data_IF_135528434401
#
_entry.id   IF_135528434401
#
_cell.length_a   1.000
_cell.length_b   1.000
_cell.length_c   1.000
_cell.angle_alpha   90.00
_cell.angle_beta   90.00
_cell.angle_gamma   90.00
#
_symmetry.space_group_name_H-M   'P 1'
#
loop_
_entity.id
_entity.type
_entity.pdbx_description
1 polymer ?
#
# COMPACT_ATOMS: atom_id res chain seq x y z
N UNK A 1 -8.59 -8.52 -11.70
CA UNK A 1 -7.87 -7.32 -13.15
C UNK A 1 -6.36 -7.49 -13.46
N UNK A 2 -6.30 -7.61 -14.43
CA UNK A 2 -5.41 -8.27 -14.97
C UNK A 2 -4.09 -6.97 -15.62
N UNK A 3 -3.77 -6.05 -14.05
CA UNK A 3 -2.98 -5.12 -13.87
C UNK A 3 -1.97 -4.78 -14.96
N UNK A 4 -1.00 -5.79 -15.08
CA UNK A 4 0.05 -6.38 -16.23
C UNK A 4 -0.57 -5.97 -17.78
N UNK A 5 -1.42 -5.78 -17.89
CA UNK A 5 -1.99 -5.10 -19.16
C UNK A 5 -1.95 -3.70 -19.76
N UNK A 6 -1.78 -3.44 -18.22
CA UNK A 6 -1.67 -1.75 -19.08
C UNK A 6 -0.28 -1.10 -18.64
N UNK A 7 0.88 -2.10 -18.62
CA UNK A 7 2.17 -1.87 -18.55
C UNK A 7 2.91 -1.73 -20.15
N UNK A 8 2.51 -2.28 -20.94
CA UNK A 8 2.70 -2.04 -22.56
C UNK A 8 2.95 -0.66 -22.83
N UNK A 9 1.67 -0.50 -22.55
CA UNK A 9 1.74 1.15 -23.08
C UNK A 9 2.01 2.26 -22.58
N UNK A 10 2.07 2.03 -21.21
CA UNK A 10 2.70 2.87 -20.35
C UNK A 10 3.88 3.03 -20.75
N UNK A 11 5.01 2.32 -21.15
CA UNK A 11 6.34 2.10 -21.61
C UNK A 11 6.48 2.74 -22.52
N UNK A 12 5.65 3.97 -23.51
CA UNK A 12 6.00 4.40 -24.46
C UNK A 12 5.84 6.02 -23.47
N UNK A 13 5.41 6.54 -22.48
CA UNK A 13 4.88 7.52 -21.45
C UNK A 13 6.10 7.30 -20.75
N UNK A 14 7.02 6.60 -20.69
CA UNK A 14 8.26 6.82 -19.37
C UNK A 14 8.74 8.26 -19.06
N UNK A 15 9.28 8.63 -20.26
CA UNK A 15 10.06 10.07 -19.93
C UNK A 15 8.60 10.95 -19.72
N UNK A 16 7.68 10.95 -19.85
CA UNK A 16 6.46 12.37 -19.58
C UNK A 16 5.55 11.70 -18.91
N UNK A 17 5.24 10.43 -18.32
CA UNK A 17 4.10 10.47 -16.95
C UNK A 17 4.50 10.50 -15.96
N UNK A 18 3.90 11.52 -15.38
CA UNK A 18 4.75 12.24 -14.04
C UNK A 18 3.63 11.07 -12.95
N UNK A 19 2.33 11.06 -13.06
CA UNK A 19 1.11 10.24 -11.78
C UNK A 19 0.66 9.34 -12.59
N UNK A 20 1.03 8.14 -12.11
CA UNK A 20 0.05 7.00 -12.11
C UNK A 20 -0.79 6.41 -10.88
N UNK A 21 -2.06 6.19 -11.67
CA UNK A 21 -3.28 5.40 -10.46
C UNK A 21 -3.81 4.22 -11.03
N UNK A 22 -4.00 3.19 -10.13
CA UNK A 22 -3.90 1.96 -10.79
C UNK A 22 -4.71 1.56 -9.83
N UNK A 23 -6.09 1.82 -9.35
CA UNK A 23 -7.23 1.55 -8.51
C UNK A 23 -7.87 0.66 -8.60
N UNK A 24 -8.32 -0.50 -8.30
CA UNK A 24 -9.93 -1.64 -8.69
C UNK A 24 -11.23 -0.88 -7.83
N UNK A 25 -12.18 -0.58 -8.64
CA UNK A 25 -13.90 -0.01 -7.54
C UNK A 25 -13.82 -0.98 -6.51
N UNK A 26 -13.08 -2.43 -6.18
CA UNK A 26 -13.21 -3.18 -5.33
C UNK A 26 -12.16 -2.60 -4.40
N UNK A 27 -10.99 -2.18 -4.57
CA UNK A 27 -10.21 -1.86 -3.35
C UNK A 27 -10.70 -1.19 -2.61
N UNK A 28 -11.92 -0.23 -2.32
CA UNK A 28 -12.13 0.81 -1.80
C UNK A 28 -13.82 -0.02 -1.05
N UNK A 29 -13.94 -1.00 -1.44
CA UNK A 29 -15.19 -2.26 -0.98
C UNK A 29 -14.54 -2.73 0.26
N UNK A 30 -14.73 -2.34 1.51
CA UNK A 30 -13.91 -3.32 2.56
C UNK A 30 -14.90 -4.49 2.71
N UNK A 31 -15.58 -5.55 2.15
CA UNK A 31 -15.89 -6.47 1.91
C UNK A 31 -15.59 -7.39 0.68
N UNK A 32 -14.71 -6.56 0.06
CA UNK A 32 -13.82 -7.38 -0.91
C UNK A 32 -12.53 -7.96 -0.26
N UNK A 33 -12.71 -9.17 0.87
CA UNK A 33 -11.68 -9.86 1.58
C UNK A 33 -10.44 -10.59 0.26
N UNK A 34 -10.62 -10.46 -0.47
CA UNK A 34 -9.96 -11.41 -1.71
C UNK A 34 -9.04 -10.78 -2.56
N UNK A 35 -8.58 -9.93 -2.88
CA UNK A 35 -7.94 -9.28 -3.95
C UNK A 35 -6.81 -10.33 -3.86
N UNK A 36 -7.28 -11.61 -4.30
CA UNK A 36 -5.61 -12.95 -4.68
C UNK A 36 -5.43 -12.46 -5.77
N UNK A 37 -5.56 -11.71 -6.48
CA UNK A 37 -4.58 -11.63 -8.45
C UNK A 37 -3.55 -10.93 -8.01
N UNK A 38 -2.39 -11.15 -7.71
CA UNK A 38 -1.54 -10.67 -7.26
C UNK A 38 -0.85 -10.90 -9.04
N UNK A 39 -1.09 -10.09 -9.44
CA UNK A 39 -0.47 -9.76 -11.02
C UNK A 39 0.00 -8.59 -11.01
N UNK A 40 1.29 -9.14 -10.63
CA UNK A 40 2.46 -8.13 -10.65
C UNK A 40 2.46 -6.81 -12.44
N UNK A 41 2.20 -5.92 -11.33
CA UNK A 41 2.54 -4.92 -13.36
C UNK A 41 3.38 -4.65 -14.08
N UNK A 42 4.82 -4.48 -13.35
CA UNK A 42 5.63 -4.40 -14.46
C UNK A 42 6.71 -3.25 -13.55
N UNK A 43 8.34 -3.26 -13.77
CA UNK A 43 9.27 -2.42 -13.02
C UNK A 43 8.89 -0.65 -13.96
N UNK A 44 9.14 -0.05 -12.89
CA UNK A 44 8.88 1.65 -13.28
C UNK A 44 10.18 2.26 -13.30
N UNK A 45 10.49 1.75 -13.08
CA UNK A 45 12.53 2.19 -12.78
C UNK A 45 13.14 2.72 -13.57
N UNK A 46 12.44 2.44 -15.18
CA UNK A 46 13.00 3.13 -16.37
C UNK A 46 12.07 4.64 -16.48
N UNK A 47 10.88 4.59 -15.37
CA UNK A 47 10.63 6.13 -15.82
C UNK A 47 10.63 7.32 -15.15
N UNK A 48 11.33 8.33 -16.18
CA UNK A 48 12.67 9.18 -15.26
C UNK A 48 11.45 10.33 -14.94
N UNK A 49 10.21 10.54 -15.26
CA UNK A 49 9.24 11.69 -14.95
C UNK A 49 8.43 11.30 -13.90
N UNK A 50 8.08 10.24 -13.51
CA UNK A 50 7.27 9.41 -12.49
C UNK A 50 7.29 9.93 -11.37
N UNK A 51 6.65 10.65 -10.39
CA UNK A 51 6.58 11.14 -9.40
C UNK A 51 5.74 10.96 -8.46
N UNK A 52 4.62 10.16 -8.67
CA UNK A 52 3.23 10.04 -7.97
C UNK A 52 3.39 8.74 -8.31
N UNK A 53 3.11 7.70 -7.40
CA UNK A 53 2.48 6.32 -7.81
C UNK A 53 1.70 5.71 -6.97
N UNK A 54 0.25 5.36 -7.26
CA UNK A 54 -1.00 4.62 -6.55
C UNK A 54 -1.30 3.43 -7.27
N UNK A 55 -0.75 2.68 -6.51
CA UNK A 55 -1.12 1.08 -6.57
C UNK A 55 -1.89 0.06 -5.46
N UNK A 56 -2.29 -0.88 -5.65
CA UNK A 56 -2.49 -1.75 -5.10
C UNK A 56 -0.67 -2.34 -5.01
N UNK A 57 -0.62 -3.31 -3.37
CA UNK A 57 1.19 -3.93 -3.35
C UNK A 57 0.97 -5.11 -3.71
N UNK A 58 -0.26 -5.99 -3.95
CA UNK A 58 -0.29 -6.98 -4.84
C UNK A 58 0.92 -6.93 -5.94
N UNK A 59 0.27 -5.49 -6.80
CA UNK A 59 0.45 -5.21 -8.17
C UNK A 59 1.81 -4.84 -8.03
N UNK A 60 2.60 -3.80 -7.42
CA UNK A 60 3.94 -3.37 -7.60
C UNK A 60 5.25 -4.50 -7.17
N UNK A 61 5.17 -5.06 -6.38
CA UNK A 61 5.88 -6.62 -5.70
C UNK A 61 5.93 -8.21 -6.76
N UNK A 62 6.42 -8.06 -7.31
CA UNK A 62 6.40 -9.88 -8.09
C UNK A 62 6.42 -10.80 -7.07
N UNK A 63 5.23 -10.95 -6.26
CA UNK A 63 4.79 -11.75 -4.75
C UNK A 63 5.17 -13.56 -5.77
N UNK A 64 5.73 -14.27 -5.05
CA UNK A 64 6.11 -15.65 -5.49
C UNK A 64 4.69 -16.09 -5.12
N UNK A 65 4.47 -16.64 -6.16
CA UNK A 65 2.38 -17.50 -5.86
C UNK A 65 2.73 -18.85 -5.54
N UNK A 66 3.91 -18.98 -4.14
CA UNK A 66 4.26 -20.31 -3.71
C UNK A 66 3.93 -20.35 -2.77
N UNK A 67 4.13 -21.52 -1.84
CA UNK A 67 4.41 -21.95 -0.28
C UNK A 67 5.09 -20.75 0.92
N UNK A 68 6.04 -20.03 0.35
CA UNK A 68 6.87 -19.06 0.56
C UNK A 68 5.91 -17.89 0.49
N UNK A 69 5.76 -16.50 1.02
CA UNK A 69 5.19 -15.35 0.73
C UNK A 69 6.29 -14.95 0.25
N UNK A 70 7.22 -14.43 0.00
CA UNK A 70 8.60 -14.02 -0.42
C UNK A 70 8.41 -13.17 -2.03
N UNK A 71 8.76 -11.77 -1.96
CA UNK A 71 8.96 -11.34 -3.46
C UNK A 71 10.19 -11.73 -3.99
N UNK A 72 10.20 -11.53 -5.75
CA UNK A 72 10.79 -12.29 -6.61
C UNK A 72 11.54 -10.91 -7.11
N UNK A 73 11.28 -9.91 -6.74
CA UNK A 73 11.96 -8.00 -6.57
C UNK A 73 11.51 -7.64 -5.61
N UNK A 74 12.57 -6.61 -5.28
CA UNK A 74 11.85 -5.48 -4.50
C UNK A 74 11.72 -4.14 -4.68
N UNK A 75 11.39 -2.89 -3.74
CA UNK A 75 11.06 -1.70 -4.45
C UNK A 75 12.02 -1.32 -5.22
N UNK A 76 13.57 -1.50 -4.64
CA UNK A 76 14.72 -0.77 -5.39
C UNK A 76 14.84 -1.38 -6.81
N UNK A 77 14.20 -2.63 -6.86
CA UNK A 77 14.22 -2.91 -8.59
C UNK A 77 13.02 -2.67 -9.49
N UNK A 78 11.90 -1.85 -8.67
CA UNK A 78 10.96 -1.23 -9.19
C UNK A 78 10.18 -0.02 -9.44
N UNK A 79 10.71 0.73 -8.41
CA UNK A 79 10.72 1.90 -8.50
C UNK A 79 11.35 3.29 -9.13
N UNK A 80 10.83 3.88 -9.61
CA UNK A 80 11.77 4.96 -10.29
C UNK A 80 12.79 6.38 -9.18
N UNK A 81 13.70 6.09 -9.86
CA UNK A 81 14.67 7.24 -9.01
C UNK A 81 13.41 8.43 -8.89
N UNK A 82 12.53 9.22 -9.93
CA UNK A 82 12.27 10.24 -9.61
C UNK A 82 10.49 10.82 -8.85
N UNK A 83 10.15 9.23 -7.95
CA UNK A 83 9.34 9.06 -7.60
C UNK A 83 9.24 10.43 -6.48
N UNK A 84 8.31 10.55 -5.80
CA UNK A 84 8.22 11.99 -5.13
C UNK A 84 7.24 11.33 -3.72
N UNK A 85 6.30 10.74 -4.36
CA UNK A 85 4.74 9.97 -3.42
C UNK A 85 4.95 8.87 -4.24
N UNK A 86 4.50 8.13 -3.02
CA UNK A 86 4.05 6.64 -2.94
C UNK A 86 2.93 6.21 -2.15
N UNK A 87 1.79 5.74 -2.64
CA UNK A 87 0.81 5.25 -2.00
C UNK A 87 0.71 3.85 -2.28
N UNK A 88 -0.09 3.11 -1.58
CA UNK A 88 0.11 1.44 -1.73
C UNK A 88 -1.48 1.35 -0.73
N UNK A 89 -1.99 0.75 -1.72
CA UNK A 89 -3.23 0.57 -1.09
C UNK A 89 -3.54 -1.35 -1.16
N UNK A 90 -4.40 -1.39 -0.37
CA UNK A 90 -4.60 -3.31 -0.30
C UNK A 90 -3.80 -4.32 0.42
N UNK A 91 -3.32 -3.49 1.90
CA UNK A 91 -2.47 -4.26 1.95
C UNK A 91 -2.74 -5.34 2.96
N UNK A 92 -2.74 -6.57 2.60
CA UNK A 92 -3.29 -7.79 3.20
C UNK A 92 -2.06 -8.05 4.58
N UNK A 93 -2.14 -9.15 5.46
CA UNK A 93 -2.19 -9.04 7.17
C UNK A 93 -0.97 -9.75 6.82
N UNK A 94 -0.79 -10.76 5.96
CA UNK A 94 0.59 -11.57 5.64
C UNK A 94 1.30 -10.91 4.99
N UNK A 95 1.72 -9.70 4.56
CA UNK A 95 2.93 -9.39 3.93
C UNK A 95 2.96 -8.69 4.52
N UNK A 96 2.81 -7.89 5.90
CA UNK A 96 3.26 -6.33 6.73
C UNK A 96 5.00 -6.85 7.22
N UNK A 97 5.43 -8.21 7.68
CA UNK A 97 6.99 -8.12 7.64
C UNK A 97 7.85 -8.09 6.60
N UNK A 98 7.54 -8.87 5.67
CA UNK A 98 8.24 -8.44 4.12
C UNK A 98 8.18 -7.18 3.71
N UNK A 99 7.48 -6.48 3.47
CA UNK A 99 6.95 -5.26 3.58
C UNK A 99 7.67 -4.36 3.84
N UNK A 100 8.02 -4.63 5.34
CA UNK A 100 8.78 -3.51 6.31
C UNK A 100 10.29 -3.83 5.93
N UNK A 101 10.93 -5.05 5.26
CA UNK A 101 11.98 -5.42 5.10
C UNK A 101 12.41 -4.79 3.90
N UNK A 102 11.09 -4.68 2.79
CA UNK A 102 11.18 -3.92 1.57
C UNK A 102 11.42 -2.64 1.52
N UNK A 103 10.73 -1.94 2.49
CA UNK A 103 10.77 -0.59 3.11
C UNK A 103 12.04 -0.03 3.19
N UNK A 104 12.60 -0.66 4.54
CA UNK A 104 13.78 -0.63 4.80
C UNK A 104 15.17 -0.77 4.16
N UNK A 105 15.15 -2.12 3.23
CA UNK A 105 15.91 -1.61 2.07
C UNK A 105 15.85 -0.80 0.93
N UNK A 106 14.94 -0.12 0.68
CA UNK A 106 14.43 1.42 -0.17
C UNK A 106 14.87 2.57 0.97
N UNK A 107 14.86 3.02 1.52
CA UNK A 107 14.84 3.80 2.53
C UNK A 107 15.98 3.79 3.11
N UNK A 108 16.68 2.69 3.89
CA UNK A 108 17.98 2.79 4.43
C UNK A 108 19.34 1.91 3.58
N UNK A 109 19.03 1.39 2.60
CA UNK A 109 19.76 0.74 1.46
C UNK A 109 21.75 1.51 1.41
N UNK A 110 22.16 1.35 1.43
CA UNK A 110 23.45 1.72 1.14
C UNK A 110 23.77 2.63 0.27
N UNK A 111 22.71 2.35 -1.12
CA UNK A 111 22.42 3.76 -2.27
C UNK A 111 20.84 3.91 -2.02
N UNK A 112 20.38 4.68 -1.00
CA UNK A 112 19.15 4.95 -0.84
C UNK A 112 18.54 5.10 -2.57
N UNK A 113 17.37 4.24 -2.82
CA UNK A 113 17.28 4.18 -4.93
C UNK A 113 16.17 5.46 -5.09
N UNK A 114 15.17 5.94 -3.94
CA UNK A 114 14.28 6.77 -3.99
C UNK A 114 14.61 7.88 -2.92
N UNK A 115 15.63 8.66 -3.55
CA UNK A 115 16.08 10.08 -2.67
C UNK A 115 15.14 11.26 -2.75
N UNK A 116 14.36 11.13 -3.58
CA UNK A 116 13.21 12.24 -3.70
C UNK A 116 11.85 12.07 -3.20
N UNK A 117 11.69 10.72 -2.18
CA UNK A 117 10.84 10.22 -1.77
C UNK A 117 10.03 11.39 -0.71
N UNK A 118 9.18 12.08 -0.47
CA UNK A 118 8.90 13.14 0.46
C UNK A 118 7.31 12.51 1.00
N UNK A 119 6.63 11.44 0.23
CA UNK A 119 5.77 11.28 1.20
C UNK A 119 5.52 9.59 0.60
N UNK A 120 4.99 8.97 1.55
CA UNK A 120 4.36 7.61 2.14
C UNK A 120 3.18 7.38 2.61
N UNK A 121 1.75 6.60 1.81
CA UNK A 121 1.14 6.11 2.60
C UNK A 121 0.97 4.60 2.23
N UNK A 122 0.54 4.11 3.27
CA UNK A 122 -0.15 2.58 3.15
C UNK A 122 -1.93 2.91 3.15
N UNK A 123 -2.25 2.15 3.00
CA UNK A 123 -3.70 2.03 3.12
C UNK A 123 -3.87 0.17 3.07
N UNK A 124 -4.80 -0.25 4.44
CA UNK A 124 -5.27 -1.63 4.33
C UNK A 124 -6.28 -1.40 5.37
N UNK A 125 -6.90 -2.62 6.07
CA UNK A 125 -7.59 -2.97 7.00
C UNK A 125 -6.95 -3.12 7.98
N UNK A 126 -6.11 -2.61 8.83
CA UNK A 126 -5.41 -2.94 9.86
C UNK A 126 -6.36 -3.19 11.12
N UNK A 127 -7.24 -2.50 11.26
CA UNK A 127 -8.29 -2.40 12.75
C UNK A 127 -9.61 -3.36 12.50
N UNK A 128 -9.30 -4.56 11.33
CA UNK A 128 -9.95 -5.55 11.09
C UNK A 128 -10.06 -6.85 11.56
N UNK A 129 -10.27 -6.19 13.13
CA UNK A 129 -10.82 -7.20 13.88
C UNK A 129 -12.59 -7.79 13.56
N UNK A 130 -12.66 -9.43 13.53
CA UNK A 130 -14.06 -9.32 13.12
C UNK A 130 -14.80 -8.90 14.50
N UNK A 131 -15.48 -7.16 14.53
CA UNK A 131 -16.73 -6.96 15.46
C UNK A 131 -17.27 -8.06 15.56
N UNK A 132 -18.06 -8.73 16.49
CA UNK A 132 -19.15 -9.20 16.53
C UNK A 132 -20.66 -8.67 15.99
N UNK A 133 -21.52 -9.17 15.46
CA UNK A 133 -22.49 -9.12 14.64
C UNK A 133 -23.34 -8.29 15.89
N UNK A 134 -23.27 -8.07 17.16
CA UNK A 134 -24.14 -7.26 18.16
C UNK A 134 -22.83 -6.05 18.05
N UNK A 135 -21.82 -5.75 18.03
CA UNK A 135 -20.77 -4.40 17.80
C UNK A 135 -21.11 -4.16 16.14
N UNK A 136 -20.88 -4.83 15.56
CA UNK A 136 -21.73 -4.42 14.00
C UNK A 136 -22.61 -3.71 13.42
N UNK A 137 -23.78 -3.71 14.73
CA UNK A 137 -25.29 -3.46 14.85
C UNK A 137 -25.28 -1.94 15.59
N UNK A 138 -24.42 -2.15 16.90
CA UNK A 138 -24.33 -0.70 17.45
C UNK A 138 -24.51 0.74 16.56
N UNK A 139 -24.91 1.35 17.65
CA UNK A 139 -25.55 3.07 16.57
C UNK A 139 -25.04 3.75 18.06
N UNK A 140 -23.83 4.47 17.80
CA UNK A 140 -22.78 4.64 16.50
C UNK A 140 -22.00 3.36 16.98
N UNK A 141 -21.38 2.95 15.77
CA UNK A 141 -20.52 1.68 15.77
C UNK A 141 -19.78 2.40 16.04
N UNK A 142 -18.98 1.42 17.13
CA UNK A 142 -17.47 1.33 17.90
C UNK A 142 -16.13 1.29 16.95
N UNK A 143 -15.34 2.30 16.84
CA UNK A 143 -13.60 1.93 16.46
C UNK A 143 -12.96 0.38 17.13
N UNK A 144 -12.75 -0.48 16.25
CA UNK A 144 -12.22 -1.27 16.81
C UNK A 144 -10.31 -1.04 17.16
N UNK A 145 -9.66 -1.70 18.24
CA UNK A 145 -8.36 -1.49 18.25
C UNK A 145 -7.58 -2.35 17.24
N UNK A 146 -6.31 -1.74 17.21
CA UNK A 146 -5.48 -2.26 16.31
C UNK A 146 -4.55 -3.09 16.59
N UNK A 147 -4.24 -4.01 16.30
CA UNK A 147 -3.71 -5.52 16.81
C UNK A 147 -2.36 -5.35 16.55
N UNK A 148 -1.57 -5.49 17.96
CA UNK A 148 -0.14 -5.27 18.41
C UNK A 148 0.84 -4.94 16.98
N UNK A 149 1.08 -6.45 16.33
CA UNK A 149 1.32 -6.80 15.10
C UNK A 149 1.52 -5.03 14.08
N UNK A 150 0.04 -4.66 13.63
CA UNK A 150 0.42 -3.54 12.37
C UNK A 150 0.54 -2.46 13.22
N UNK A 151 0.92 -2.41 14.66
CA UNK A 151 0.94 -1.39 15.42
C UNK A 151 2.90 -1.04 15.48
N UNK A 152 3.02 -2.00 15.58
CA UNK A 152 4.56 -2.62 15.85
C UNK A 152 5.51 -2.12 14.21
N UNK A 153 4.51 -2.84 13.24
CA UNK A 153 4.89 -2.10 11.81
C UNK A 153 4.76 -1.09 11.19
N UNK A 154 3.67 -0.38 11.48
CA UNK A 154 3.45 1.04 11.98
C UNK A 154 4.80 2.05 12.28
N UNK A 155 4.72 1.66 13.45
CA UNK A 155 6.24 2.36 14.35
C UNK A 155 7.70 2.10 13.48
N UNK A 156 7.56 0.81 13.16
CA UNK A 156 9.16 0.78 12.27
C UNK A 156 9.11 1.70 10.88
N UNK A 157 8.36 1.46 10.00
CA UNK A 157 7.93 2.36 9.02
C UNK A 157 7.84 3.82 9.61
N UNK A 158 7.19 4.52 10.42
CA UNK A 158 6.73 5.64 10.68
C UNK A 158 9.12 6.25 10.78
N UNK A 159 9.11 5.28 11.77
CA UNK A 159 11.21 5.20 11.95
C UNK A 159 11.77 5.53 10.82
N UNK A 160 11.37 4.81 10.25
CA UNK A 160 12.29 4.40 8.74
C UNK A 160 11.82 5.85 7.94
N UNK A 161 10.65 6.23 7.50
CA UNK A 161 9.95 7.64 7.36
C UNK A 161 10.70 8.55 7.74
N UNK A 162 10.43 8.89 8.89
CA UNK A 162 11.31 10.06 9.16
C UNK A 162 12.94 9.84 9.27
N UNK A 163 13.40 9.05 9.26
CA UNK A 163 14.90 8.66 9.07
C UNK A 163 15.22 9.33 7.72
N UNK A 164 14.37 9.04 6.82
CA UNK A 164 14.46 9.32 5.23
C UNK A 164 14.24 10.73 5.05
N UNK A 165 13.45 11.58 6.09
CA UNK A 165 12.93 13.02 6.12
C UNK A 165 11.22 12.78 5.13
N UNK A 166 10.47 11.42 5.08
CA UNK A 166 9.70 11.58 4.46
C UNK A 166 8.32 11.60 5.34
N UNK A 167 7.36 12.12 5.20
CA UNK A 167 5.81 12.26 5.72
C UNK A 167 5.41 10.95 5.54
N UNK A 168 5.21 10.32 6.41
CA UNK A 168 3.90 8.65 7.09
C UNK A 168 2.91 8.93 7.23
N UNK A 169 2.04 8.24 6.40
CA UNK A 169 0.62 7.83 6.83
C UNK A 169 0.47 6.44 6.91
N UNK A 170 -0.35 6.13 7.76
CA UNK A 170 -0.94 4.72 7.46
C UNK A 170 -2.59 5.08 7.74
N UNK A 171 -3.22 4.28 6.85
CA UNK A 171 -4.75 4.57 6.88
C UNK A 171 -5.85 3.37 6.84
N UNK A 172 -6.62 3.51 7.56
CA UNK A 172 -7.50 2.09 7.99
C UNK A 172 -8.48 2.67 7.32
N UNK A 173 -8.98 1.69 5.93
CA UNK A 173 -9.86 2.03 5.47
C UNK A 173 -11.32 1.12 6.12
N UNK A 174 -11.17 0.12 7.08
CA UNK A 174 -12.50 0.00 8.14
C UNK A 174 -12.74 0.91 8.58
N UNK A 175 -11.98 1.57 9.77
CA UNK A 175 -12.42 2.83 10.34
C UNK A 175 -12.80 4.49 9.63
N UNK A 176 -12.49 4.21 8.65
CA UNK A 176 -12.97 4.93 7.84
C UNK A 176 -14.17 4.71 7.00
N UNK A 177 -14.50 3.72 6.68
CA UNK A 177 -16.11 3.13 6.45
C UNK A 177 -16.64 3.53 7.85
N UNK A 178 -16.20 3.07 9.00
CA UNK A 178 -17.21 3.24 10.26
C UNK A 178 -17.82 4.63 10.64
N UNK A 179 -16.75 5.17 10.37
CA UNK A 179 -16.61 7.19 10.49
C UNK A 179 -17.33 7.75 9.48
N UNK A 180 -17.65 7.05 8.09
CA UNK A 180 -18.77 7.35 7.36
C UNK A 180 -20.22 6.81 7.58
N UNK A 181 -20.16 5.79 8.03
CA UNK A 181 -21.80 5.04 8.18
C UNK A 181 -22.18 6.16 9.58
N UNK A 182 -21.37 5.92 10.57
CA UNK A 182 -21.50 6.93 11.95
C UNK A 182 -22.27 8.54 11.54
N UNK A 183 -22.11 9.01 10.70
CA UNK A 183 -21.89 10.38 10.14
C UNK A 183 -23.66 10.10 9.12
N UNK A 184 -23.53 8.83 8.68
CA UNK A 184 -24.82 9.21 7.82
C UNK A 184 -26.02 8.98 8.83
N UNK A 185 -25.83 8.49 9.88
CA UNK A 185 -26.96 8.04 10.72
C UNK A 185 -27.16 9.42 12.19
N UNK A 186 -26.21 10.36 11.67
CA UNK A 186 -26.24 11.35 12.72
C UNK A 186 -25.86 11.48 13.37
N UNK A 187 -24.51 10.48 14.23
CA UNK A 187 -23.47 10.57 14.88
C UNK A 187 -21.96 11.28 14.62
#
# INVERSE_FOLDING_TARGET
MYASRYYPPLQRHRETLQTLTLTDECTNNYTAYQIHDYDYVGSFAGFSALKELLLQISHILDWDRGWSETSRNGFSDVLPLSLEILILDGLETEHTTELAEAFKDLLLGEKCRCPNLTYLEVKGNWMHVQQSNEESNAKPRPIPAMLEEFADFKVELELLCLAAGAEYRLRDLYVEDIIKRNGLYGF
#
